data_IF_619531023897
#
_entry.id   IF_619531023897
#
_cell.length_a   1.000
_cell.length_b   1.000
_cell.length_c   1.000
_cell.angle_alpha   90.00
_cell.angle_beta   90.00
_cell.angle_gamma   90.00
#
_symmetry.space_group_name_H-M   'P 1'
#
loop_
_entity.id
_entity.type
_entity.pdbx_description
1 polymer ?
#
# COMPACT_ATOMS: atom_id res chain seq x y z
N UNK A 1 4.61 -38.85 51.90
CA UNK A 1 4.24 -37.30 51.63
C UNK A 1 4.00 -36.91 50.24
N UNK A 2 3.38 -37.70 49.50
CA UNK A 2 3.32 -37.82 47.67
C UNK A 2 3.50 -36.22 47.04
N UNK A 3 4.06 -36.12 45.89
CA UNK A 3 4.37 -34.54 45.40
C UNK A 3 3.31 -33.71 44.98
N UNK A 4 3.55 -32.21 45.03
CA UNK A 4 2.83 -31.67 44.01
C UNK A 4 3.92 -31.31 42.72
N UNK A 5 3.55 -31.87 41.35
CA UNK A 5 3.77 -31.40 40.45
C UNK A 5 2.84 -30.40 39.72
N UNK A 6 3.28 -29.26 40.05
CA UNK A 6 2.70 -28.02 39.49
C UNK A 6 1.74 -28.28 37.73
N UNK A 7 0.84 -28.51 38.15
CA UNK A 7 0.11 -28.46 36.39
C UNK A 7 0.42 -26.84 35.86
N UNK A 8 0.36 -26.49 34.88
CA UNK A 8 0.46 -25.97 33.65
C UNK A 8 -0.58 -25.86 33.02
N UNK A 9 -1.49 -25.17 33.42
CA UNK A 9 -2.84 -24.81 32.66
C UNK A 9 -2.37 -24.61 31.15
N UNK A 10 -2.31 -25.41 30.17
CA UNK A 10 -2.46 -25.41 28.43
C UNK A 10 -2.95 -24.23 28.29
N UNK A 11 -2.39 -23.04 27.40
CA UNK A 11 -3.54 -21.91 27.22
C UNK A 11 -4.40 -22.47 26.54
N UNK A 12 -5.72 -21.90 26.85
CA UNK A 12 -6.89 -22.07 25.82
C UNK A 12 -7.01 -21.51 24.80
N UNK A 13 -6.22 -22.26 23.59
CA UNK A 13 -6.07 -21.70 22.52
C UNK A 13 -7.65 -21.73 21.89
N UNK A 14 -8.68 -20.40 21.31
CA UNK A 14 -9.62 -20.75 20.61
C UNK A 14 -9.80 -21.59 19.35
N UNK A 15 -10.27 -22.90 19.68
CA UNK A 15 -10.13 -23.86 18.17
C UNK A 15 -11.53 -23.52 17.69
N UNK A 16 -10.96 -23.04 16.34
CA UNK A 16 -11.66 -22.68 15.40
C UNK A 16 -11.93 -24.58 14.30
N UNK A 17 -12.77 -25.43 14.87
CA UNK A 17 -13.52 -26.04 14.12
C UNK A 17 -14.92 -26.28 13.64
N UNK A 18 -14.18 -25.75 12.11
CA UNK A 18 -15.13 -26.11 11.33
C UNK A 18 -15.24 -27.28 11.20
N UNK A 19 -16.67 -28.06 11.48
CA UNK A 19 -17.41 -28.90 11.90
C UNK A 19 -18.28 -28.95 10.27
N UNK A 20 -17.79 -29.68 9.15
CA UNK A 20 -18.95 -29.58 7.85
C UNK A 20 -19.58 -31.29 8.45
N UNK A 21 -20.93 -30.93 9.59
CA UNK A 21 -21.64 -31.67 9.79
C UNK A 21 -22.87 -31.65 9.15
N UNK A 22 -23.06 -32.41 8.01
CA UNK A 22 -24.28 -32.39 7.41
C UNK A 22 -24.51 -33.73 7.47
N UNK A 23 -25.72 -34.29 8.68
CA UNK A 23 -26.51 -35.48 8.56
C UNK A 23 -27.22 -35.08 7.62
N UNK A 24 -27.17 -35.93 6.22
CA UNK A 24 -27.65 -35.74 5.47
C UNK A 24 -27.62 -34.40 4.59
N UNK A 25 -26.54 -34.65 3.71
CA UNK A 25 -26.24 -33.90 2.18
C UNK A 25 -27.46 -33.81 1.40
N UNK A 26 -28.07 -32.68 1.76
CA UNK A 26 -29.27 -31.44 1.15
C UNK A 26 -28.07 -30.98 0.16
N UNK A 27 -28.11 -30.77 -0.96
CA UNK A 27 -27.08 -30.18 -1.62
C UNK A 27 -27.26 -28.41 -1.64
N UNK A 28 -28.38 -27.80 -0.88
CA UNK A 28 -28.11 -26.77 -0.73
C UNK A 28 -27.62 -26.01 0.69
N UNK A 29 -27.21 -26.80 1.62
CA UNK A 29 -26.50 -26.39 2.77
C UNK A 29 -25.15 -26.62 2.25
N UNK A 30 -24.83 -27.38 1.28
CA UNK A 30 -23.39 -28.00 1.07
C UNK A 30 -22.96 -26.20 -0.17
N UNK A 31 -23.90 -25.73 -0.61
CA UNK A 31 -23.76 -24.39 -1.59
C UNK A 31 -24.01 -23.03 -0.71
N UNK A 32 -24.60 -23.38 0.30
CA UNK A 32 -24.49 -21.91 1.42
C UNK A 32 -23.24 -22.03 1.62
N UNK A 33 -22.78 -22.84 2.22
CA UNK A 33 -20.92 -23.32 2.95
C UNK A 33 -20.26 -22.82 2.08
N UNK A 34 -19.90 -23.30 0.70
CA UNK A 34 -19.31 -22.69 -0.31
C UNK A 34 -19.01 -21.22 -0.39
N UNK A 35 -21.00 -20.84 -0.55
CA UNK A 35 -20.90 -19.03 -0.67
C UNK A 35 -20.16 -18.45 0.33
N UNK A 36 -20.49 -18.43 1.51
CA UNK A 36 -19.95 -18.13 2.72
C UNK A 36 -18.65 -18.22 2.68
N UNK A 37 -17.78 -19.25 2.32
CA UNK A 37 -16.28 -19.63 2.46
C UNK A 37 -15.75 -18.50 1.25
N UNK A 38 -16.68 -18.51 -0.16
CA UNK A 38 -16.02 -17.78 -1.18
C UNK A 38 -16.24 -15.87 -0.72
N UNK A 39 -17.41 -15.65 0.30
CA UNK A 39 -17.20 -14.62 0.28
C UNK A 39 -16.10 -14.00 1.40
N UNK A 40 -15.83 -15.05 2.49
CA UNK A 40 -15.10 -14.61 3.42
C UNK A 40 -13.15 -14.58 2.32
N UNK A 41 -13.23 -15.01 1.36
CA UNK A 41 -11.99 -15.22 0.92
C UNK A 41 -12.07 -13.90 -0.22
N UNK A 42 -12.90 -13.65 -0.33
CA UNK A 42 -13.04 -11.79 -0.98
C UNK A 42 -13.23 -10.96 -0.11
N UNK A 43 -13.46 -10.99 1.45
CA UNK A 43 -12.92 -10.42 2.87
C UNK A 43 -12.05 -10.46 3.00
N UNK A 44 -10.88 -11.30 2.71
CA UNK A 44 -9.75 -11.18 3.13
C UNK A 44 -8.98 -10.60 1.75
N UNK A 45 -9.19 -10.66 0.92
CA UNK A 45 -8.03 -9.97 0.09
C UNK A 45 -8.40 -8.46 -0.86
N UNK A 46 -9.59 -7.82 -0.28
CA UNK A 46 -10.29 -6.35 -0.39
C UNK A 46 -9.45 -5.37 0.62
N UNK A 47 -9.06 -5.64 1.64
CA UNK A 47 -8.12 -4.71 1.72
C UNK A 47 -6.93 -4.21 0.85
N UNK A 48 -6.32 -5.90 0.89
CA UNK A 48 -4.94 -5.43 -0.07
C UNK A 48 -5.47 -4.82 -1.43
N UNK A 49 -6.73 -5.16 -1.71
CA UNK A 49 -6.90 -4.29 -3.36
C UNK A 49 -7.13 -2.86 -3.18
N UNK A 50 -7.63 -2.39 -2.05
CA UNK A 50 -8.21 -1.26 -1.55
C UNK A 50 -7.28 -0.07 -1.52
N UNK A 51 -6.07 -0.59 -0.64
CA UNK A 51 -4.71 -0.13 -0.77
C UNK A 51 -4.03 0.06 -1.82
N UNK A 52 -3.92 -1.09 -3.07
CA UNK A 52 -2.65 -0.97 -4.44
C UNK A 52 -3.88 -0.30 -5.33
N UNK A 53 -5.15 0.30 -4.96
CA UNK A 53 -5.94 1.33 -6.25
C UNK A 53 -5.71 2.75 -5.62
N UNK A 54 -5.71 2.63 -4.46
CA UNK A 54 -5.44 4.13 -4.30
C UNK A 54 -3.81 4.84 -4.04
N UNK A 55 -3.21 6.01 -3.24
CA UNK A 55 -2.00 6.65 -3.33
C UNK A 55 -1.51 5.44 -2.47
N UNK A 56 -1.76 4.80 -1.35
CA UNK A 56 -1.20 4.16 -0.73
C UNK A 56 0.52 3.81 -1.14
N UNK A 57 0.10 2.65 -1.95
CA UNK A 57 1.20 2.15 -2.71
C UNK A 57 2.71 3.16 -3.31
N UNK A 58 2.32 4.58 -3.31
CA UNK A 58 3.62 5.03 -3.63
C UNK A 58 4.04 5.89 -2.42
N UNK A 59 2.89 6.11 -1.43
CA UNK A 59 3.84 6.53 -0.20
C UNK A 59 4.10 6.06 0.57
N UNK A 60 4.51 4.57 0.97
CA UNK A 60 4.22 3.32 1.58
C UNK A 60 6.05 3.22 0.86
N UNK A 61 6.42 3.46 -0.36
CA UNK A 61 7.26 2.95 -0.86
C UNK A 61 8.50 3.87 -0.57
N UNK A 62 7.66 5.39 -0.95
CA UNK A 62 8.69 6.25 -0.31
C UNK A 62 9.00 6.58 0.82
N UNK A 63 8.33 6.24 1.99
CA UNK A 63 8.77 6.24 3.52
C UNK A 63 9.64 5.08 3.76
N UNK A 64 9.31 3.58 2.96
CA UNK A 64 10.59 2.63 3.50
C UNK A 64 12.10 3.28 2.88
N UNK A 65 11.78 4.21 1.34
CA UNK A 65 13.08 4.79 0.86
C UNK A 65 13.91 5.23 2.09
N UNK A 66 13.29 6.64 2.74
CA UNK A 66 13.64 7.04 4.00
C UNK A 66 14.17 6.60 4.74
N UNK A 67 13.39 5.51 5.54
CA UNK A 67 13.93 5.11 6.45
C UNK A 67 15.26 4.14 6.26
N UNK A 68 15.40 3.58 4.77
CA UNK A 68 16.62 3.20 4.63
C UNK A 68 17.69 4.09 4.27
N UNK A 69 17.44 5.45 3.31
CA UNK A 69 18.48 6.50 3.49
C UNK A 69 19.04 6.92 4.96
N UNK A 70 18.17 6.96 6.14
CA UNK A 70 18.42 7.58 7.17
C UNK A 70 19.44 6.36 7.76
N UNK A 71 19.42 5.33 7.77
CA UNK A 71 19.95 4.03 8.16
C UNK A 71 19.68 3.94 9.42
N UNK A 72 18.82 4.19 10.37
CA UNK A 72 18.23 3.76 11.87
C UNK A 72 18.39 2.35 11.65
N UNK A 73 18.40 1.59 12.84
CA UNK A 73 17.79 0.34 13.00
C UNK A 73 16.66 0.16 13.39
N UNK A 74 16.20 -0.03 12.36
CA UNK A 74 14.36 -0.15 12.51
C UNK A 74 13.88 0.77 13.20
N UNK A 75 14.44 1.57 13.19
CA UNK A 75 13.05 3.00 13.83
C UNK A 75 13.34 3.81 12.17
N UNK A 76 11.98 4.44 11.85
CA UNK A 76 10.76 4.18 12.32
C UNK A 76 10.34 2.86 12.25
N UNK A 77 9.03 1.96 13.03
CA UNK A 77 9.05 0.72 12.78
C UNK A 77 8.20 0.54 11.70
N UNK A 78 8.04 -0.27 10.71
CA UNK A 78 7.22 -0.53 9.53
C UNK A 78 5.47 -0.08 9.82
N UNK A 79 5.18 -0.60 11.09
CA UNK A 79 3.65 -0.37 11.36
C UNK A 79 3.11 1.01 11.44
N UNK A 80 4.35 1.84 11.81
CA UNK A 80 4.22 3.07 11.99
C UNK A 80 4.30 4.02 10.62
N UNK A 81 5.00 3.78 9.61
CA UNK A 81 5.09 3.81 9.01
C UNK A 81 4.26 3.45 7.57
N UNK A 82 3.16 2.69 7.83
CA UNK A 82 2.20 2.34 7.37
C UNK A 82 0.96 2.75 8.03
N UNK A 83 0.87 3.29 9.01
CA UNK A 83 0.07 3.55 9.73
C UNK A 83 -0.86 5.13 9.30
N UNK A 84 0.59 5.72 9.69
CA UNK A 84 0.89 7.12 8.50
C UNK A 84 0.39 7.36 7.03
N UNK A 85 1.30 6.12 6.19
CA UNK A 85 0.65 6.00 5.21
C UNK A 85 -0.94 5.81 4.48
N UNK A 86 -1.46 5.25 5.85
CA UNK A 86 -3.15 5.15 5.60
C UNK A 86 -3.91 6.24 5.57
N UNK A 87 -3.24 6.70 6.71
CA UNK A 87 -4.11 8.19 7.25
C UNK A 87 -3.33 8.82 6.25
N UNK A 88 -2.75 9.28 5.44
CA UNK A 88 -2.56 9.97 4.28
C UNK A 88 -2.84 9.72 3.25
N UNK A 89 -3.57 8.35 2.77
CA UNK A 89 -4.24 8.44 1.88
C UNK A 89 -5.56 8.60 2.08
N UNK A 90 -6.25 7.94 3.44
CA UNK A 90 -7.73 8.77 4.04
C UNK A 90 -7.91 10.29 3.12
N UNK A 91 -6.49 11.25 3.68
CA UNK A 91 -6.57 12.48 3.55
C UNK A 91 -6.77 12.93 1.93
N UNK A 92 -5.86 12.05 1.54
CA UNK A 92 -5.66 12.41 -0.02
C UNK A 92 -6.74 11.86 -1.19
N UNK A 93 -6.86 10.42 -0.60
CA UNK A 93 -8.55 10.38 -1.23
C UNK A 93 -10.05 10.67 -1.14
N UNK A 94 -9.97 11.82 0.16
CA UNK A 94 -11.21 12.40 0.74
C UNK A 94 -12.29 13.07 -0.34
N UNK A 95 -11.72 13.54 -1.38
CA UNK A 95 -12.50 13.82 -2.83
C UNK A 95 -12.88 12.90 -2.78
N UNK A 96 -12.50 12.00 -3.50
CA UNK A 96 -12.76 10.60 -4.36
C UNK A 96 -14.01 9.93 -3.39
N UNK A 97 -13.35 9.54 -2.27
CA UNK A 97 -14.71 8.99 -1.22
C UNK A 97 -15.90 9.96 -0.93
N UNK A 98 -15.43 10.75 -1.45
CA UNK A 98 -17.01 11.74 -0.97
C UNK A 98 -17.98 12.20 -2.37
N UNK A 99 -16.95 11.85 -3.56
CA UNK A 99 -17.87 11.65 -4.55
C UNK A 99 -18.26 10.22 -4.84
N UNK A 100 -17.78 9.41 -4.37
CA UNK A 100 -18.32 7.45 -4.39
C UNK A 100 -19.50 7.69 -3.62
N UNK A 101 -19.36 8.41 -2.26
CA UNK A 101 -20.54 8.67 -1.09
C UNK A 101 -21.99 9.23 -2.04
N UNK A 102 -21.59 10.25 -2.07
CA UNK A 102 -22.66 11.17 -2.96
C UNK A 102 -23.47 10.19 -4.35
N UNK A 103 -22.58 9.73 -4.86
CA UNK A 103 -22.86 9.46 -6.57
C UNK A 103 -23.32 7.89 -6.36
N UNK A 104 -23.11 6.83 -5.81
CA UNK A 104 -23.37 5.79 -5.38
C UNK A 104 -23.68 5.13 -4.24
N UNK A 105 -22.84 5.72 -2.97
CA UNK A 105 -23.80 5.29 -0.93
C UNK A 105 -24.94 5.14 -1.24
N UNK A 106 -25.14 7.00 -1.07
CA UNK A 106 -26.13 7.51 -0.78
C UNK A 106 -27.71 7.35 -1.95
N UNK A 107 -27.67 7.08 -3.05
CA UNK A 107 -28.50 6.80 -3.83
C UNK A 107 -29.17 5.38 -3.46
N UNK A 108 -27.70 4.27 -3.61
CA UNK A 108 -28.30 2.83 -3.02
C UNK A 108 -28.83 2.72 -1.51
N UNK A 109 -28.56 3.30 -0.63
CA UNK A 109 -28.56 3.33 0.65
C UNK A 109 -30.14 3.86 1.04
N UNK A 110 -30.71 5.12 -0.45
CA UNK A 110 -32.03 5.42 -0.19
C UNK A 110 -32.52 4.64 -0.87
N UNK A 111 -32.22 3.55 -1.96
CA UNK A 111 -33.27 2.18 -2.49
C UNK A 111 -33.29 2.91 -4.31
N UNK A 112 -32.67 4.08 -4.40
CA UNK A 112 -32.63 4.65 -5.79
C UNK A 112 -31.93 3.80 -6.99
N UNK A 113 -31.25 3.28 -6.53
CA UNK A 113 -30.16 2.29 -7.77
C UNK A 113 -30.20 1.05 -7.24
N UNK A 114 -30.09 0.04 -7.84
CA UNK A 114 -29.42 -1.00 -7.55
C UNK A 114 -28.14 -1.49 -7.52
N UNK A 115 -27.61 -2.67 -7.06
CA UNK A 115 -25.98 -2.75 -6.49
C UNK A 115 -25.47 -3.00 -7.61
N UNK A 116 -25.45 -2.90 -8.96
CA UNK A 116 -25.09 -3.25 -9.97
C UNK A 116 -24.63 -1.93 -10.48
N UNK A 117 -25.70 -0.95 -10.47
CA UNK A 117 -25.47 0.34 -10.80
C UNK A 117 -24.91 1.32 -9.88
N UNK A 118 -25.10 0.86 -8.33
CA UNK A 118 -24.04 1.99 -7.36
C UNK A 118 -22.21 1.12 -7.65
N UNK A 119 -22.24 0.02 -7.65
CA UNK A 119 -21.24 -0.65 -8.62
C UNK A 119 -20.52 0.36 -9.62
N UNK A 120 -21.14 0.61 -10.55
CA UNK A 120 -20.36 1.12 -11.52
C UNK A 120 -20.19 3.23 -11.66
N UNK A 121 -20.99 3.12 -10.58
CA UNK A 121 -21.09 4.69 -10.04
C UNK A 121 -19.90 5.01 -9.36
N UNK A 122 -19.18 3.99 -8.54
CA UNK A 122 -18.37 3.94 -8.06
C UNK A 122 -17.51 3.86 -8.34
N UNK A 123 -17.07 3.04 -9.30
CA UNK A 123 -15.92 2.56 -10.44
C UNK A 123 -15.55 3.88 -11.07
N UNK A 124 -16.24 4.91 -11.69
CA UNK A 124 -15.88 6.27 -12.18
C UNK A 124 -15.06 7.09 -11.56
N UNK A 125 -15.09 7.10 -10.61
CA UNK A 125 -14.22 8.16 -10.34
C UNK A 125 -13.02 7.75 -9.59
N UNK A 126 -12.76 6.52 -9.23
CA UNK A 126 -11.30 5.46 -9.16
C UNK A 126 -11.26 5.66 -10.21
N UNK A 127 -11.59 5.16 -11.51
CA UNK A 127 -11.01 5.22 -12.68
C UNK A 127 -10.59 6.60 -13.10
N UNK A 128 -11.44 7.53 -12.73
CA UNK A 128 -10.69 8.64 -13.43
C UNK A 128 -9.19 9.03 -12.36
N UNK A 129 -9.13 8.98 -11.08
CA UNK A 129 -7.91 9.07 -10.23
C UNK A 129 -7.09 8.19 -10.73
N UNK A 130 -7.56 6.82 -11.62
CA UNK A 130 -6.31 6.08 -11.65
C UNK A 130 -5.62 6.66 -12.84
N UNK A 131 -6.73 7.01 -13.92
CA UNK A 131 -6.08 7.61 -15.47
C UNK A 131 -4.71 8.60 -14.95
N UNK A 132 -5.61 9.89 -14.19
CA UNK A 132 -4.77 11.02 -13.69
C UNK A 132 -2.88 10.35 -13.83
N UNK A 133 -2.97 9.48 -12.64
CA UNK A 133 -1.64 9.25 -12.37
C UNK A 133 -0.82 7.99 -12.89
N UNK A 134 -1.78 7.58 -14.09
CA UNK A 134 -1.61 6.26 -14.92
C UNK A 134 -0.50 6.80 -16.42
N UNK A 135 0.85 6.46 -16.46
CA UNK A 135 1.37 6.90 -17.62
C UNK A 135 0.66 6.09 -18.83
N UNK A 136 0.27 6.96 -19.87
CA UNK A 136 0.14 5.87 -21.29
C UNK A 136 0.77 5.22 -21.65
N UNK A 137 2.44 5.37 -21.64
CA UNK A 137 3.46 3.93 -21.86
C UNK A 137 3.46 3.03 -21.39
N UNK A 138 3.11 3.24 -19.77
CA UNK A 138 2.94 2.00 -18.74
C UNK A 138 1.62 1.23 -19.31
N UNK A 139 0.61 1.61 -19.05
CA UNK A 139 -0.73 1.20 -19.95
C UNK A 139 -0.45 0.14 -21.27
N UNK A 140 0.02 0.73 -22.58
CA UNK A 140 0.38 0.68 -23.74
C UNK A 140 1.43 -0.86 -23.30
N UNK A 141 1.82 -1.00 -22.84
CA UNK A 141 2.50 -2.63 -22.33
C UNK A 141 1.66 -3.55 -22.36
N UNK A 142 0.78 -3.36 -21.82
CA UNK A 142 -0.47 -4.35 -21.54
C UNK A 142 -1.57 -4.71 -22.58
N UNK A 143 -1.70 -3.40 -23.25
CA UNK A 143 -2.58 -3.56 -24.66
C UNK A 143 -1.35 -4.70 -25.82
N UNK A 144 0.08 -4.70 -25.95
CA UNK A 144 0.95 -5.12 -26.36
C UNK A 144 0.89 -6.58 -26.36
N UNK A 145 1.02 -6.86 -25.01
CA UNK A 145 0.91 -8.31 -24.04
C UNK A 145 -0.76 -8.95 -24.66
N UNK A 146 -1.66 -8.60 -24.65
CA UNK A 146 -2.55 -8.92 -24.10
C UNK A 146 -3.31 -9.41 -26.48
N UNK A 147 -3.05 -8.54 -26.87
CA UNK A 147 -2.77 -8.37 -28.65
C UNK A 147 -4.27 -7.86 -28.72
N UNK A 148 -4.99 -7.26 -27.36
CA UNK A 148 -5.83 -6.21 -27.72
C UNK A 148 -5.51 -5.29 -28.98
N UNK A 149 -6.73 -4.19 -29.55
CA UNK A 149 -6.95 -2.98 -30.05
C UNK A 149 -6.65 -1.76 -28.98
N UNK A 150 -6.09 -1.07 -29.43
CA UNK A 150 -5.73 -0.03 -29.01
C UNK A 150 -7.23 1.00 -28.76
N UNK A 151 -7.18 1.62 -27.34
CA UNK A 151 -8.41 1.96 -27.34
C UNK A 151 -8.75 3.30 -27.66
N UNK A 152 -9.47 3.58 -27.77
CA UNK A 152 -9.64 4.94 -29.23
C UNK A 152 -10.14 6.11 -27.87
N UNK A 153 -10.78 5.56 -26.82
CA UNK A 153 -10.80 6.46 -25.47
C UNK A 153 -10.79 5.98 -24.45
N UNK A 154 -10.73 6.94 -23.22
CA UNK A 154 -10.63 6.29 -21.79
C UNK A 154 -11.46 5.33 -21.21
N UNK A 155 -13.26 5.65 -21.87
CA UNK A 155 -13.59 4.33 -21.44
C UNK A 155 -13.58 3.11 -22.06
N UNK A 156 -13.14 3.12 -23.02
CA UNK A 156 -12.59 1.74 -23.22
C UNK A 156 -11.63 0.83 -22.99
N UNK A 157 -11.20 1.77 -22.33
CA UNK A 157 -10.13 1.16 -21.63
C UNK A 157 -10.50 -0.11 -20.71
N UNK A 158 -10.33 -1.58 -20.45
CA UNK A 158 -10.76 -2.12 -19.42
C UNK A 158 -10.30 -2.02 -17.82
N UNK A 159 -10.52 -1.80 -16.68
CA UNK A 159 -10.24 -1.72 -15.75
C UNK A 159 -9.01 -2.56 -14.93
N UNK A 160 -9.50 -4.17 -15.87
CA UNK A 160 -8.17 -5.19 -15.61
C UNK A 160 -7.15 -4.82 -15.91
N UNK A 161 -6.67 -4.02 -16.79
CA UNK A 161 -5.69 -3.60 -17.43
C UNK A 161 -5.17 -1.79 -16.90
N UNK A 162 -6.61 -1.29 -16.53
CA UNK A 162 -5.89 0.06 -15.77
C UNK A 162 -5.38 -0.23 -14.55
N UNK A 163 -5.95 -1.27 -13.85
CA UNK A 163 -5.22 -1.33 -11.89
C UNK A 163 -3.63 -1.33 -12.54
N UNK A 164 -3.13 -2.49 -13.14
CA UNK A 164 -1.94 -3.20 -13.00
C UNK A 164 -0.71 -1.84 -13.51
N UNK A 165 -1.57 -1.53 -15.02
CA UNK A 165 -0.63 -0.08 -15.31
C UNK A 165 -0.84 0.82 -14.57
N UNK A 166 -1.63 1.50 -13.71
CA UNK A 166 -1.54 2.33 -12.49
C UNK A 166 -0.30 1.60 -11.24
N UNK A 167 -0.58 0.85 -11.05
CA UNK A 167 0.16 0.28 -9.71
C UNK A 167 1.97 0.13 -10.28
N UNK A 168 2.13 -0.15 -11.65
CA UNK A 168 3.59 -0.19 -12.53
C UNK A 168 3.71 1.79 -12.71
N UNK A 169 2.67 2.63 -12.64
CA UNK A 169 3.07 3.76 -12.82
C UNK A 169 3.39 4.66 -11.13
N UNK A 170 2.44 4.34 -10.37
CA UNK A 170 2.77 4.57 -9.08
C UNK A 170 4.35 4.38 -8.45
N UNK A 171 4.58 3.08 -8.82
CA UNK A 171 6.18 2.02 -8.37
C UNK A 171 6.64 3.14 -9.01
N UNK A 172 7.01 3.57 -10.12
CA UNK A 172 7.79 4.01 -11.26
C UNK A 172 8.20 5.15 -10.36
N UNK A 173 6.81 5.92 -10.44
CA UNK A 173 6.89 7.22 -9.20
C UNK A 173 7.23 7.07 -7.93
N UNK A 174 6.93 6.45 -7.09
CA UNK A 174 7.79 6.17 -5.85
C UNK A 174 9.07 5.74 -5.93
N UNK A 175 9.60 4.98 -6.75
CA UNK A 175 11.22 4.62 -6.61
C UNK A 175 11.96 5.88 -7.12
N UNK A 176 11.32 6.76 -8.29
CA UNK A 176 11.59 7.89 -8.54
C UNK A 176 12.22 9.21 -7.65
N UNK A 177 11.17 9.19 -6.77
CA UNK A 177 11.28 10.42 -5.43
C UNK A 177 11.74 9.47 -4.92
N UNK A 178 12.10 7.97 -3.92
CA UNK A 178 12.66 7.36 -3.45
C UNK A 178 14.51 7.51 -3.76
N UNK A 179 14.37 7.35 -5.36
CA UNK A 179 15.46 7.32 -5.47
C UNK A 179 16.45 9.43 -4.98
N UNK A 180 15.52 10.57 -5.31
CA UNK A 180 15.71 11.48 -5.40
C UNK A 180 15.86 11.94 -3.77
N UNK A 181 15.44 11.40 -2.95
CA UNK A 181 15.40 11.46 -0.95
C UNK A 181 16.73 11.20 -0.85
N UNK A 182 17.01 9.80 -1.29
CA UNK A 182 18.58 8.90 -1.36
C UNK A 182 19.82 9.99 -1.55
N UNK A 183 19.89 10.97 -2.27
CA UNK A 183 21.39 11.28 -3.11
C UNK A 183 21.68 12.44 -1.76
N UNK A 184 21.05 12.98 -1.11
CA UNK A 184 21.60 13.92 -0.28
C UNK A 184 22.41 12.94 0.89
N UNK A 185 21.72 11.61 1.44
CA UNK A 185 22.29 10.84 2.24
C UNK A 185 23.42 10.04 1.60
N UNK A 186 23.63 9.79 0.32
CA UNK A 186 24.25 8.77 -0.21
C UNK A 186 25.66 9.78 -0.60
N UNK A 187 25.73 10.70 -0.63
CA UNK A 187 26.44 12.14 -0.66
C UNK A 187 27.27 12.21 0.95
N UNK A 188 26.77 12.01 1.55
CA UNK A 188 26.80 12.53 3.05
C UNK A 188 27.88 11.00 3.18
N UNK A 189 27.32 10.10 3.23
CA UNK A 189 28.18 8.57 3.53
C UNK A 189 29.40 8.77 2.53
N UNK A 190 29.45 9.12 1.13
CA UNK A 190 30.95 9.14 0.37
C UNK A 190 31.60 10.50 1.16
N UNK A 191 31.52 11.14 1.77
CA UNK A 191 31.97 12.19 2.08
C UNK A 191 33.11 11.56 3.35
N UNK A 192 32.02 11.28 4.63
CA UNK A 192 32.20 10.60 5.53
C UNK A 192 33.59 9.29 4.98
N UNK A 193 33.02 8.63 4.64
CA UNK A 193 33.95 7.63 3.87
C UNK A 193 35.11 7.95 3.77
N UNK A 194 35.29 8.64 2.85
CA UNK A 194 36.34 9.33 2.41
C UNK A 194 37.47 9.89 3.48
N UNK A 195 36.63 10.58 4.74
CA UNK A 195 37.53 11.13 5.37
C UNK A 195 37.64 10.15 6.49
N UNK A 196 37.47 9.20 6.69
CA UNK A 196 37.90 7.95 7.76
C UNK A 196 38.92 7.13 6.90
N UNK A 197 38.85 7.24 5.38
CA UNK A 197 40.00 6.31 4.96
C UNK A 197 41.16 6.99 4.71
N UNK A 198 41.15 7.93 4.75
CA UNK A 198 42.06 9.54 4.88
C UNK A 198 42.58 9.31 6.24
N UNK A 199 42.01 8.89 7.46
CA UNK A 199 42.75 9.09 8.23
C UNK A 199 43.51 7.50 9.27
N UNK A 200 43.00 6.77 8.09
CA UNK A 200 43.48 4.91 8.09
C UNK A 200 42.25 4.38 9.36
N UNK A 201 41.33 4.78 9.11
CA UNK A 201 40.38 3.72 9.82
C UNK A 201 39.66 3.27 9.20
N UNK A 202 39.74 2.01 8.38
CA UNK A 202 39.63 0.90 7.52
C UNK A 202 38.84 0.43 8.24
N UNK A 203 38.74 -0.28 9.06
CA UNK A 203 38.03 -1.78 10.18
C UNK A 203 36.39 -0.72 10.86
N UNK A 204 36.47 0.69 10.81
CA UNK A 204 35.12 1.23 11.10
C UNK A 204 34.16 1.51 9.69
N UNK A 205 33.16 0.48 10.09
CA UNK A 205 32.29 0.92 9.04
C UNK A 205 31.66 2.05 8.61
N UNK A 206 31.87 3.18 7.73
CA UNK A 206 31.42 4.25 7.41
C UNK A 206 29.85 4.55 7.85
N UNK A 207 29.01 3.78 7.22
CA UNK A 207 28.22 4.31 7.96
C UNK A 207 27.32 4.20 9.31
N UNK A 208 28.08 3.63 10.29
CA UNK A 208 28.50 3.86 11.48
C UNK A 208 27.97 5.20 11.81
N UNK A 209 29.84 6.02 11.52
CA UNK A 209 29.72 6.95 11.59
C UNK A 209 29.02 8.22 10.79
N UNK A 210 28.49 8.29 9.40
CA UNK A 210 27.63 9.04 9.05
C UNK A 210 26.26 8.89 9.73
N UNK A 211 25.83 7.69 10.38
CA UNK A 211 24.01 7.90 11.09
C UNK A 211 23.81 9.11 11.58
N UNK A 212 24.65 9.29 12.54
CA UNK A 212 24.05 11.07 13.47
C UNK A 212 24.07 11.91 12.75
N UNK A 213 25.24 12.24 11.16
CA UNK A 213 25.17 13.30 10.87
C UNK A 213 23.91 13.39 9.56
N UNK A 214 23.13 12.19 9.67
CA UNK A 214 22.16 11.71 8.42
C UNK A 214 20.79 12.13 9.18
N UNK A 215 20.32 11.93 10.45
CA UNK A 215 19.65 12.03 11.38
C UNK A 215 20.08 13.32 11.90
N UNK A 216 20.41 13.99 12.19
CA UNK A 216 20.62 15.53 11.95
C UNK A 216 20.53 16.35 11.11
N UNK A 217 20.80 16.08 9.90
CA UNK A 217 20.60 16.57 8.65
C UNK A 217 19.22 16.71 8.43
N UNK A 218 18.33 15.41 8.45
CA UNK A 218 17.38 15.27 7.92
C UNK A 218 15.99 15.99 9.48
N UNK A 219 16.38 15.97 10.43
CA UNK A 219 15.50 17.13 11.31
C UNK A 219 15.77 18.33 11.22
N UNK A 220 17.23 19.05 10.86
CA UNK A 220 17.18 20.61 10.15
C UNK A 220 16.61 20.64 9.36
N UNK A 221 16.33 19.97 8.56
CA UNK A 221 16.15 20.51 7.59
C UNK A 221 14.25 20.37 7.33
N UNK A 222 13.56 19.62 8.21
CA UNK A 222 12.09 19.59 9.26
C UNK A 222 11.69 18.13 8.13
N UNK A 223 12.43 17.75 7.74
CA UNK A 223 12.58 16.46 6.71
C UNK A 223 11.00 15.72 6.36
N UNK A 224 10.37 15.64 7.36
CA UNK A 224 9.33 14.28 7.70
C UNK A 224 7.87 15.17 6.59
N UNK A 225 8.05 16.75 7.27
CA UNK A 225 7.18 18.23 6.64
C UNK A 225 7.74 18.24 5.51
N UNK A 226 8.81 18.04 4.85
CA UNK A 226 9.01 17.98 3.62
C UNK A 226 8.35 17.00 2.65
N UNK A 227 8.80 16.07 3.31
CA UNK A 227 8.34 14.40 2.76
C UNK A 227 6.83 14.41 2.38
N UNK A 228 5.88 14.84 3.26
CA UNK A 228 4.58 14.64 3.45
C UNK A 228 4.40 15.62 2.64
N UNK A 229 4.77 16.45 2.76
CA UNK A 229 4.19 17.88 1.65
C UNK A 229 4.57 17.72 0.20
N UNK A 230 5.40 16.99 -0.12
CA UNK A 230 6.04 17.10 -1.95
C UNK A 230 5.03 15.44 -1.85
N UNK A 231 4.75 14.45 -1.23
CA UNK A 231 4.01 13.30 -1.55
C UNK A 231 2.41 14.36 -2.22
N UNK A 232 1.74 14.64 -0.76
CA UNK A 232 0.34 15.01 -0.89
C UNK A 232 0.32 15.87 -2.42
N UNK A 233 1.67 17.02 -2.84
CA UNK A 233 1.48 17.89 -3.70
C UNK A 233 1.73 16.88 -5.15
N UNK A 234 2.21 15.88 -4.68
CA UNK A 234 2.34 14.68 -5.94
C UNK A 234 1.33 14.03 -6.78
N UNK A 235 -0.49 14.24 -5.83
CA UNK A 235 -1.23 13.44 -6.22
C UNK A 235 -2.29 14.97 -6.78
N UNK A 236 -2.20 16.13 -5.85
CA UNK A 236 -2.85 17.24 -6.28
C UNK A 236 -2.38 17.36 -7.39
#
# INVERSE_FOLDING_TARGET
MWPVLAQAQDPVLPSLSLQLSGEEAQPDNIAVALEILFLLTILSVAPAIVLTITCFTRIIIVFSFIRHAIGTQQMPPNQVLAALAIFLTVAIMAPIGSEINQTALQPYLNEEIGHEEALSRAEGPMREFMFKHTRERDLSVFYSITGMERPESREDVPTMLLIPAFMISELKTAFQIGFLIYIPFLILDMVVASILLSMGMMMLPPVMISMPFKVLLFIMVDGWNLLVGSLVNSFV
#
